data_IF_500808689131
#
_entry.id   IF_500808689131
#
_cell.length_a   1.000
_cell.length_b   1.000
_cell.length_c   1.000
_cell.angle_alpha   90.00
_cell.angle_beta   90.00
_cell.angle_gamma   90.00
#
_symmetry.space_group_name_H-M   'P 1'
#
loop_
_entity.id
_entity.type
_entity.pdbx_description
1 polymer ?
#
# COMPACT_ATOMS: atom_id res chain seq x y z
N UNK A 1 12.73 7.50 13.42
CA UNK A 1 12.31 6.71 14.73
C UNK A 1 10.97 6.62 14.52
N UNK A 2 10.42 5.09 14.37
CA UNK A 2 9.12 4.42 13.67
C UNK A 2 9.30 4.12 12.34
N UNK A 3 8.48 3.19 12.07
CA UNK A 3 8.16 2.73 10.70
C UNK A 3 6.79 3.00 10.12
N UNK A 4 6.86 4.24 8.83
CA UNK A 4 5.68 4.12 8.03
C UNK A 4 6.60 4.41 6.73
N UNK A 5 5.97 4.41 5.90
CA UNK A 5 5.92 4.71 4.64
C UNK A 5 7.49 4.07 4.41
N UNK A 6 8.86 5.07 3.38
CA UNK A 6 9.84 3.71 3.47
C UNK A 6 10.14 2.69 4.33
N UNK A 7 10.56 3.74 5.20
CA UNK A 7 11.21 3.31 6.71
C UNK A 7 10.36 1.64 6.68
N UNK A 8 9.10 1.58 6.50
CA UNK A 8 8.24 0.04 7.00
C UNK A 8 7.98 -0.56 5.65
N UNK A 9 8.25 0.13 4.77
CA UNK A 9 8.75 -0.76 3.26
C UNK A 9 9.28 -1.27 2.85
N UNK A 10 10.59 -0.56 2.90
CA UNK A 10 11.62 -1.03 2.16
C UNK A 10 12.40 -2.07 2.78
N UNK A 11 12.49 -2.64 4.14
CA UNK A 11 13.22 -3.58 5.01
C UNK A 11 12.30 -5.23 4.46
N UNK A 12 11.12 -4.74 4.37
CA UNK A 12 10.26 -6.13 4.33
C UNK A 12 10.35 -6.65 2.47
N UNK A 13 10.15 -5.56 2.00
CA UNK A 13 10.49 -6.00 0.05
C UNK A 13 11.73 -6.05 0.33
N UNK A 14 13.12 -5.55 0.87
CA UNK A 14 14.50 -6.46 0.38
C UNK A 14 14.48 -8.17 1.30
N UNK A 15 13.99 -8.01 2.36
CA UNK A 15 13.60 -9.41 3.06
C UNK A 15 12.98 -10.85 2.14
N UNK A 16 11.76 -10.12 1.27
CA UNK A 16 11.57 -10.54 0.38
C UNK A 16 12.17 -11.07 -1.16
N UNK A 17 13.41 -10.69 -0.98
CA UNK A 17 14.42 -10.66 -2.33
C UNK A 17 14.48 -9.85 -3.24
N UNK A 18 13.46 -8.69 -2.93
CA UNK A 18 13.50 -7.38 -3.89
C UNK A 18 14.97 -6.46 -3.84
N UNK A 19 15.01 -6.04 -4.63
CA UNK A 19 16.02 -4.95 -4.86
C UNK A 19 15.00 -3.58 -4.84
N UNK A 20 15.15 -2.34 -3.76
CA UNK A 20 14.67 -1.53 -3.81
C UNK A 20 15.47 0.21 -3.66
N UNK A 21 14.97 0.90 -4.15
CA UNK A 21 15.49 1.93 -4.33
C UNK A 21 14.67 3.01 -3.79
N UNK A 22 14.79 3.34 -2.36
CA UNK A 22 13.86 4.02 -1.75
C UNK A 22 13.72 5.71 -2.00
N UNK A 23 13.15 6.93 -2.79
CA UNK A 23 12.53 7.64 -3.37
C UNK A 23 12.04 8.71 -1.66
N UNK A 24 12.96 9.37 -0.95
CA UNK A 24 11.95 10.09 0.29
C UNK A 24 11.27 11.42 -0.48
N UNK A 25 9.99 11.63 -0.09
CA UNK A 25 9.37 12.67 0.10
C UNK A 25 8.96 13.47 1.38
N UNK A 26 10.05 13.22 2.18
CA UNK A 26 9.80 13.55 3.78
C UNK A 26 11.36 13.17 4.26
N UNK A 27 12.07 13.94 4.98
CA UNK A 27 13.00 13.17 5.65
C UNK A 27 12.92 13.36 7.56
N UNK A 28 11.69 12.92 8.29
CA UNK A 28 11.36 13.66 9.39
C UNK A 28 12.29 12.73 10.18
N UNK A 29 12.28 12.91 11.56
CA UNK A 29 12.51 12.31 12.81
C UNK A 29 11.70 11.46 13.36
N UNK A 30 11.20 11.29 12.90
CA UNK A 30 9.49 10.29 13.41
C UNK A 30 7.99 10.27 12.22
N UNK A 31 7.39 9.29 12.38
CA UNK A 31 6.09 9.59 11.96
C UNK A 31 5.06 10.77 12.68
N UNK A 32 4.44 11.56 11.58
CA UNK A 32 3.48 12.54 12.47
C UNK A 32 2.74 12.10 13.50
N UNK A 33 1.92 10.73 13.37
CA UNK A 33 1.44 9.95 14.25
C UNK A 33 1.59 9.86 16.22
N UNK A 34 3.15 10.92 16.42
CA UNK A 34 3.33 11.31 17.64
C UNK A 34 3.01 13.11 17.91
N UNK A 35 2.28 13.31 16.75
CA UNK A 35 1.66 14.93 16.88
C UNK A 35 2.67 15.66 16.82
N UNK A 36 4.11 15.51 16.63
CA UNK A 36 5.24 16.18 16.10
C UNK A 36 6.29 16.02 16.13
N UNK A 37 6.86 15.95 15.33
CA UNK A 37 8.24 15.69 14.78
C UNK A 37 9.15 16.98 13.93
N UNK A 38 10.38 16.42 13.70
CA UNK A 38 11.86 17.22 12.89
C UNK A 38 12.21 17.13 11.97
N UNK A 39 12.69 17.69 11.29
CA UNK A 39 12.90 17.48 9.77
C UNK A 39 12.37 18.02 8.67
N UNK A 40 13.02 18.03 7.18
CA UNK A 40 12.41 18.83 6.49
C UNK A 40 11.26 17.95 5.46
N UNK A 41 10.44 18.30 4.87
CA UNK A 41 9.38 17.88 3.51
C UNK A 41 10.65 18.47 2.49
N UNK A 42 11.02 17.08 1.52
CA UNK A 42 11.69 17.33 0.78
C UNK A 42 10.96 17.90 -0.69
N UNK A 43 11.33 19.04 -1.56
CA UNK A 43 10.44 18.93 -2.44
C UNK A 43 10.22 18.23 -3.32
N UNK A 44 9.37 18.82 -4.75
CA UNK A 44 9.23 17.75 -5.44
C UNK A 44 10.13 18.28 -6.60
N UNK A 45 10.43 19.34 -6.83
CA UNK A 45 12.01 19.20 -7.39
C UNK A 45 13.16 18.69 -6.85
N UNK A 46 13.64 18.52 -5.99
CA UNK A 46 14.31 17.59 -5.30
C UNK A 46 14.32 16.29 -5.68
N UNK A 47 12.74 15.36 -5.82
CA UNK A 47 12.07 14.45 -5.91
C UNK A 47 12.45 14.17 -7.52
N UNK A 48 12.15 15.19 -8.48
CA UNK A 48 12.23 15.09 -9.62
C UNK A 48 13.99 14.87 -10.37
N UNK A 49 14.66 15.82 -9.47
CA UNK A 49 16.49 15.87 -9.68
C UNK A 49 16.29 14.52 -9.65
N UNK A 50 16.21 13.23 -8.18
CA UNK A 50 16.74 12.09 -7.71
C UNK A 50 16.22 11.06 -8.93
N UNK A 51 15.19 10.93 -9.48
CA UNK A 51 14.28 10.26 -10.08
C UNK A 51 15.33 10.30 -12.08
N UNK A 52 15.71 12.07 -12.14
CA UNK A 52 16.52 12.37 -13.62
C UNK A 52 17.95 11.25 -13.13
N UNK A 53 18.74 11.53 -12.04
CA UNK A 53 19.77 10.79 -11.85
C UNK A 53 19.33 9.23 -12.02
N UNK A 54 18.37 8.81 -11.19
CA UNK A 54 18.31 7.46 -11.80
C UNK A 54 17.84 7.18 -13.08
N UNK A 55 17.27 8.14 -14.25
CA UNK A 55 16.94 7.56 -15.73
C UNK A 55 18.34 7.76 -16.47
N UNK A 56 19.26 8.86 -15.87
CA UNK A 56 19.97 9.03 -16.29
C UNK A 56 21.02 7.43 -16.94
N UNK A 57 21.18 7.03 -15.99
CA UNK A 57 21.78 5.62 -15.61
C UNK A 57 21.28 4.30 -16.18
N UNK A 58 19.94 4.81 -17.06
CA UNK A 58 19.86 3.73 -17.83
C UNK A 58 19.15 2.75 -17.22
N UNK A 59 18.51 2.94 -15.87
CA UNK A 59 18.08 2.02 -14.86
C UNK A 59 16.47 1.79 -14.85
N UNK A 60 15.47 2.58 -15.80
CA UNK A 60 14.35 2.91 -16.13
C UNK A 60 13.73 1.31 -16.25
N UNK A 61 14.60 1.27 -17.29
CA UNK A 61 14.84 -0.55 -18.18
C UNK A 61 14.21 -1.34 -17.48
N UNK A 62 15.12 -1.83 -16.35
CA UNK A 62 14.76 -2.60 -15.11
C UNK A 62 14.57 -2.48 -13.98
N UNK A 63 13.24 -1.80 -14.06
CA UNK A 63 12.19 -1.07 -13.07
C UNK A 63 11.12 -2.18 -13.27
N UNK A 64 10.67 -3.13 -12.40
CA UNK A 64 9.60 -4.03 -12.60
C UNK A 64 8.09 -3.53 -11.70
N UNK A 65 8.37 -2.24 -11.15
CA UNK A 65 7.19 -1.90 -10.15
C UNK A 65 7.80 -0.44 -9.68
N UNK A 66 6.92 0.73 -9.53
CA UNK A 66 7.05 1.95 -8.77
C UNK A 66 5.64 1.64 -8.17
N UNK A 67 6.31 1.70 -6.48
CA UNK A 67 5.24 1.89 -5.49
C UNK A 67 5.30 3.39 -4.53
N UNK A 68 4.55 4.00 -4.81
CA UNK A 68 3.72 5.18 -3.88
C UNK A 68 2.94 4.94 -3.00
N UNK A 69 3.21 5.61 -1.84
CA UNK A 69 2.29 5.77 -0.73
C UNK A 69 1.73 6.73 -0.44
N UNK A 70 2.27 7.63 0.92
CA UNK A 70 1.84 9.09 1.77
C UNK A 70 2.57 10.44 0.66
N UNK A 71 1.71 11.15 0.11
CA UNK A 71 2.18 12.16 -0.57
C UNK A 71 1.95 13.04 0.56
N UNK A 72 3.21 13.39 0.89
CA UNK A 72 3.31 14.74 2.29
C UNK A 72 3.43 15.77 1.44
N UNK A 73 3.11 16.21 0.87
CA UNK A 73 3.17 17.85 -0.30
C UNK A 73 2.54 17.96 -1.39
N UNK A 74 2.51 19.25 -1.86
CA UNK A 74 2.45 19.90 -2.81
C UNK A 74 3.23 19.41 -3.93
N UNK A 75 2.51 19.06 -5.21
CA UNK A 75 3.59 18.44 -6.34
C UNK A 75 3.84 17.44 -6.33
N UNK A 76 3.93 16.51 -5.07
CA UNK A 76 4.47 15.40 -5.47
C UNK A 76 3.90 14.33 -6.10
N UNK A 77 2.37 14.70 -6.32
CA UNK A 77 1.58 13.73 -7.39
C UNK A 77 2.08 13.76 -8.51
N UNK A 78 2.50 14.88 -9.11
CA UNK A 78 2.67 15.58 -10.37
C UNK A 78 4.11 14.98 -10.57
N UNK A 79 5.43 14.65 -9.71
CA UNK A 79 6.33 14.40 -9.79
C UNK A 79 6.20 12.76 -10.11
N UNK A 80 5.52 11.97 -8.91
CA UNK A 80 4.86 10.70 -9.36
C UNK A 80 4.19 10.15 -10.64
N UNK A 81 3.31 11.09 -11.29
CA UNK A 81 2.64 10.80 -12.35
C UNK A 81 3.62 10.49 -13.53
N UNK A 82 4.76 11.80 -13.58
CA UNK A 82 5.50 11.86 -14.68
C UNK A 82 6.90 10.96 -14.39
N UNK A 83 7.35 10.38 -13.41
CA UNK A 83 7.73 9.57 -13.00
C UNK A 83 7.48 8.22 -13.56
N UNK A 84 5.80 7.90 -13.58
CA UNK A 84 5.70 6.93 -14.12
C UNK A 84 5.54 6.44 -15.32
N UNK A 85 4.80 7.35 -15.90
CA UNK A 85 4.83 7.88 -17.46
C UNK A 85 6.43 7.26 -18.63
N UNK A 86 7.12 7.82 -17.64
CA UNK A 86 9.02 8.12 -17.76
C UNK A 86 8.92 6.62 -17.84
N UNK A 87 8.83 5.60 -16.95
CA UNK A 87 9.36 4.86 -17.01
C UNK A 87 8.57 3.76 -17.74
N UNK A 88 7.31 3.90 -17.69
CA UNK A 88 6.48 3.36 -18.70
C UNK A 88 6.88 3.37 -20.41
N UNK A 89 7.54 4.73 -20.76
CA UNK A 89 7.74 4.73 -22.37
C UNK A 89 8.97 4.19 -22.28
N UNK A 90 9.99 3.54 -21.28
CA UNK A 90 10.92 2.39 -22.11
C UNK A 90 10.49 1.05 -21.25
N UNK A 91 9.98 0.84 -20.38
CA UNK A 91 9.35 -0.56 -19.83
C UNK A 91 7.66 -0.43 -19.82
N UNK A 92 7.06 -1.07 -20.74
CA UNK A 92 5.34 -0.45 -20.70
C UNK A 92 5.35 -1.66 -19.49
N UNK A 93 5.72 -3.03 -19.26
CA UNK A 93 5.33 -4.13 -18.47
C UNK A 93 5.68 -3.61 -17.19
N UNK A 94 6.63 -2.38 -16.75
CA UNK A 94 6.81 -1.76 -15.00
C UNK A 94 5.40 -1.14 -14.11
N UNK A 95 4.69 -2.16 -13.42
CA UNK A 95 3.72 -1.78 -12.78
C UNK A 95 3.51 -1.08 -11.73
N UNK A 96 2.61 -0.22 -11.78
CA UNK A 96 2.61 0.88 -10.54
C UNK A 96 1.95 1.08 -9.87
N UNK A 97 2.11 0.70 -8.77
CA UNK A 97 1.19 0.69 -7.22
C UNK A 97 1.14 1.76 -6.42
N UNK A 98 -0.29 1.84 -6.13
CA UNK A 98 -0.26 3.33 -5.24
C UNK A 98 -1.49 2.98 -4.04
N UNK A 99 -0.81 3.37 -3.04
CA UNK A 99 -1.45 3.30 -1.60
C UNK A 99 -1.90 4.37 -1.82
N UNK A 100 -3.00 4.60 -1.64
CA UNK A 100 -3.79 6.10 -1.89
C UNK A 100 -4.35 6.80 0.08
N UNK A 101 -3.02 6.73 0.90
CA UNK A 101 -3.22 7.27 1.75
C UNK A 101 -3.94 8.27 2.00
N UNK A 102 -5.31 7.82 3.02
CA UNK A 102 -5.73 9.10 3.16
C UNK A 102 -6.39 9.40 4.30
N UNK A 103 -6.40 8.17 4.76
CA UNK A 103 -7.68 8.05 6.21
C UNK A 103 -8.17 6.83 6.61
N UNK A 104 -8.98 6.97 7.55
CA UNK A 104 -9.78 5.52 8.37
C UNK A 104 -10.87 5.55 9.25
N UNK A 105 -11.40 4.92 9.16
CA UNK A 105 -12.87 5.21 9.68
C UNK A 105 -12.87 5.51 10.68
N UNK A 106 -11.88 5.39 11.56
CA UNK A 106 -11.87 5.91 12.88
C UNK A 106 -11.65 7.09 13.52
N UNK A 107 -10.38 7.98 12.62
CA UNK A 107 -10.03 9.21 12.16
C UNK A 107 -10.50 9.78 11.15
N UNK A 108 -11.30 9.93 10.49
CA UNK A 108 -11.17 10.49 9.22
C UNK A 108 -9.92 10.29 8.23
N UNK A 109 -10.40 11.71 7.40
CA UNK A 109 -9.05 11.61 6.65
C UNK A 109 -8.22 12.82 7.84
N UNK A 110 -7.02 12.25 7.56
CA UNK A 110 -5.54 12.71 8.01
C UNK A 110 -4.82 13.49 7.41
N UNK A 111 -4.98 13.79 5.43
CA UNK A 111 -4.32 14.03 5.17
C UNK A 111 -5.22 15.90 5.04
N UNK A 112 -3.87 16.56 4.22
CA UNK A 112 -4.80 17.70 3.49
C UNK A 112 -5.97 17.42 2.64
N UNK A 113 -7.34 18.47 2.50
CA UNK A 113 -8.36 18.48 1.89
C UNK A 113 -7.72 18.14 0.48
N UNK A 114 -6.77 18.84 -0.28
CA UNK A 114 -6.44 18.72 -1.40
C UNK A 114 -6.12 17.08 -2.20
N UNK A 115 -5.64 16.83 -1.09
CA UNK A 115 -4.89 15.47 -1.41
C UNK A 115 -5.69 14.13 -1.93
N UNK A 116 -7.15 13.95 -1.35
CA UNK A 116 -7.87 13.25 -1.36
C UNK A 116 -8.52 13.23 -3.02
N UNK A 117 -9.11 14.41 -3.34
CA UNK A 117 -8.81 14.66 -5.23
C UNK A 117 -8.27 14.40 -5.52
N UNK A 118 -6.95 14.72 -5.24
CA UNK A 118 -5.60 14.64 -6.17
C UNK A 118 -5.48 12.97 -6.71
N UNK A 119 -5.42 12.34 -5.54
CA UNK A 119 -5.38 11.24 -5.86
C UNK A 119 -6.62 10.38 -6.74
N UNK A 120 -7.59 10.97 -6.94
CA UNK A 120 -8.80 10.15 -6.94
C UNK A 120 -8.71 10.66 -8.47
N UNK A 121 -8.29 11.88 -8.85
CA UNK A 121 -8.42 12.63 -9.98
C UNK A 121 -6.99 12.59 -10.96
N UNK A 122 -6.11 12.05 -10.55
CA UNK A 122 -4.78 12.53 -10.90
C UNK A 122 -4.00 10.90 -11.13
N UNK A 123 -3.87 10.43 -9.74
CA UNK A 123 -3.11 9.30 -9.68
C UNK A 123 -3.74 8.26 -9.69
N UNK A 124 -4.73 7.91 -9.00
CA UNK A 124 -5.13 6.55 -9.33
C UNK A 124 -5.47 6.53 -10.92
N UNK A 125 -5.88 7.21 -11.67
CA UNK A 125 -6.07 6.93 -13.08
C UNK A 125 -4.95 6.20 -13.36
N UNK A 126 -3.82 6.25 -13.19
CA UNK A 126 -2.33 5.58 -14.00
C UNK A 126 -1.94 4.71 -13.53
N UNK A 127 -2.59 4.18 -12.27
CA UNK A 127 -2.10 2.83 -11.20
C UNK A 127 -2.87 1.64 -12.28
N UNK A 128 -1.66 0.74 -11.89
CA UNK A 128 -2.07 -0.53 -12.69
C UNK A 128 -2.85 -1.14 -10.79
N UNK A 129 -2.18 -1.11 -10.15
CA UNK A 129 -2.49 -1.52 -8.65
C UNK A 129 -2.82 -0.38 -7.57
N UNK A 130 -3.97 -0.50 -6.80
CA UNK A 130 -4.27 0.37 -5.97
C UNK A 130 -4.20 -0.75 -4.49
N UNK A 131 -4.01 -0.42 -3.43
CA UNK A 131 -4.42 -1.10 -1.85
C UNK A 131 -5.13 0.09 -1.35
N UNK A 132 -6.59 0.53 -1.06
CA UNK A 132 -7.09 1.20 -0.10
C UNK A 132 -7.18 0.37 0.85
N UNK A 133 -7.72 1.11 2.15
CA UNK A 133 -8.51 0.82 3.23
C UNK A 133 -10.35 0.10 2.76
N UNK A 134 -11.00 -0.23 3.47
CA UNK A 134 -12.32 0.29 3.39
C UNK A 134 -13.19 1.33 3.23
N UNK A 135 -12.33 2.42 3.81
CA UNK A 135 -12.45 4.13 4.11
C UNK A 135 -12.50 4.33 2.84
N UNK A 136 -11.04 4.00 2.32
CA UNK A 136 -10.74 4.89 1.41
C UNK A 136 -11.03 4.40 -0.16
N UNK A 137 -11.36 3.76 0.12
CA UNK A 137 -12.31 2.48 -1.00
C UNK A 137 -13.58 3.74 -1.31
N UNK A 138 -13.98 4.01 -0.15
CA UNK A 138 -15.43 4.59 -0.34
C UNK A 138 -15.29 5.98 -0.52
N UNK A 139 -14.13 6.86 -0.26
CA UNK A 139 -13.72 8.06 -0.39
C UNK A 139 -13.56 8.26 -2.00
N UNK A 140 -12.93 7.51 -2.76
CA UNK A 140 -12.68 7.06 -4.09
C UNK A 140 -13.85 7.01 -4.81
N UNK A 141 -14.57 6.33 -4.53
CA UNK A 141 -15.76 6.23 -5.09
C UNK A 141 -17.12 6.58 -4.78
N UNK A 142 -16.83 7.43 -4.09
CA UNK A 142 -17.83 8.48 -3.66
C UNK A 142 -19.27 6.99 -3.17
N UNK A 143 -18.99 6.22 -2.73
CA UNK A 143 -19.79 4.96 -2.60
C UNK A 143 -19.83 4.75 -1.20
N UNK A 144 -20.92 4.03 -0.59
CA UNK A 144 -20.81 3.52 0.80
C UNK A 144 -20.63 1.60 0.66
N UNK A 145 -19.28 1.33 1.32
CA UNK A 145 -18.82 0.16 2.07
C UNK A 145 -18.35 -0.11 3.32
N UNK A 146 -20.38 -1.20 3.03
CA UNK A 146 -20.67 -1.99 4.46
C UNK A 146 -20.91 -2.92 3.73
N UNK A 147 -21.04 -3.69 3.21
CA UNK A 147 -21.41 -5.08 2.54
C UNK A 147 -20.50 -5.63 1.53
N UNK A 148 -20.46 -7.22 1.42
CA UNK A 148 -19.22 -7.41 -0.05
C UNK A 148 -20.16 -6.90 -1.03
N UNK A 149 -21.45 -6.98 -0.98
CA UNK A 149 -21.88 -6.45 -2.84
C UNK A 149 -21.34 -4.97 -2.77
N UNK A 150 -21.26 -3.83 -2.00
CA UNK A 150 -20.75 -2.85 -1.97
C UNK A 150 -19.46 -2.53 -2.05
N UNK A 151 -18.79 -3.25 -1.48
CA UNK A 151 -17.46 -3.54 -1.53
C UNK A 151 -17.07 -4.02 -2.89
N UNK A 152 -17.20 -4.96 -3.54
CA UNK A 152 -17.31 -5.59 -4.61
C UNK A 152 -17.86 -4.29 -5.91
N UNK A 153 -19.00 -4.17 -5.66
CA UNK A 153 -19.42 -2.33 -6.40
C UNK A 153 -18.41 -1.29 -6.36
N UNK A 154 -17.70 -0.76 -5.47
CA UNK A 154 -16.94 0.32 -5.29
C UNK A 154 -15.22 -0.14 -5.90
N UNK A 155 -15.17 -1.78 -5.82
CA UNK A 155 -13.88 -1.77 -6.30
C UNK A 155 -13.83 -2.04 -7.99
N UNK A 156 -15.34 -2.45 -8.52
CA UNK A 156 -15.86 -2.13 -9.96
C UNK A 156 -15.19 -0.59 -10.27
N UNK A 157 -16.18 0.37 -9.68
CA UNK A 157 -15.84 1.50 -9.88
C UNK A 157 -14.66 2.00 -9.93
N UNK A 158 -13.74 1.59 -8.83
CA UNK A 158 -12.52 1.64 -8.93
C UNK A 158 -11.60 1.30 -9.68
N UNK A 159 -11.92 0.19 -10.40
CA UNK A 159 -11.12 -0.31 -12.01
C UNK A 159 -11.90 0.46 -12.54
N UNK A 160 -13.14 0.86 -13.10
CA UNK A 160 -13.39 1.88 -14.06
C UNK A 160 -12.35 3.16 -14.19
N UNK A 161 -11.52 4.00 -12.76
CA UNK A 161 -11.28 4.39 -13.05
C UNK A 161 -9.47 4.89 -13.60
N UNK A 162 -8.93 3.12 -13.59
CA UNK A 162 -7.83 2.92 -14.23
C UNK A 162 -7.07 1.45 -13.46
N UNK A 163 -7.33 1.32 -12.95
CA UNK A 163 -6.41 0.08 -11.88
C UNK A 163 -6.64 -0.83 -12.49
N UNK A 164 -6.11 -2.19 -12.97
CA UNK A 164 -7.04 -3.63 -12.73
C UNK A 164 -6.87 -4.22 -11.72
N UNK A 165 -6.02 -3.93 -10.47
CA UNK A 165 -6.08 -4.89 -9.76
C UNK A 165 -6.26 -3.82 -8.68
N UNK A 166 -7.43 -4.50 -7.58
CA UNK A 166 -7.43 -3.87 -6.16
C UNK A 166 -7.73 -4.91 -5.18
N UNK A 167 -6.79 -4.48 -4.08
CA UNK A 167 -6.66 -5.06 -2.55
C UNK A 167 -6.98 -3.92 -1.72
N UNK A 168 -8.24 -4.02 -1.10
CA UNK A 168 -8.61 -3.73 -0.07
C UNK A 168 -8.63 -4.12 1.42
N UNK A 169 -8.06 -3.38 2.18
CA UNK A 169 -7.74 -3.97 3.25
C UNK A 169 -8.78 -3.64 4.75
N UNK A 170 -8.47 -3.71 5.74
CA UNK A 170 -9.00 -3.61 6.64
C UNK A 170 -10.42 -3.85 6.91
N UNK A 171 -11.30 -4.46 5.91
CA UNK A 171 -12.52 -5.15 5.25
C UNK A 171 -13.31 -5.44 6.62
N UNK A 172 -14.60 -4.43 7.17
CA UNK A 172 -15.50 -5.67 7.88
C UNK A 172 -16.71 -5.20 7.78
N UNK A 173 -17.47 -6.36 7.82
CA UNK A 173 -18.77 -6.37 7.39
C UNK A 173 -19.62 -7.27 8.36
N UNK A 174 -21.39 -6.89 7.98
CA UNK A 174 -22.00 -7.37 9.35
C UNK A 174 -21.48 -9.20 9.48
N UNK A 175 -21.08 -9.58 8.28
CA UNK A 175 -21.02 -10.95 8.45
C UNK A 175 -19.26 -11.34 9.00
N UNK A 176 -18.39 -10.71 8.57
CA UNK A 176 -17.63 -10.71 9.49
C UNK A 176 -17.34 -11.20 10.79
N UNK A 177 -16.93 -12.23 11.69
CA UNK A 177 -16.79 -12.26 12.87
C UNK A 177 -15.97 -11.99 13.88
N UNK A 178 -16.68 -11.02 15.02
CA UNK A 178 -15.95 -9.97 15.50
C UNK A 178 -14.69 -10.33 15.82
N UNK A 179 -14.30 -10.95 16.67
CA UNK A 179 -12.22 -11.71 16.00
C UNK A 179 -11.62 -11.63 15.25
N UNK A 180 -12.22 -11.29 13.54
CA UNK A 180 -11.41 -11.10 12.58
C UNK A 180 -11.57 -9.83 11.95
N UNK A 181 -11.01 -9.65 11.04
CA UNK A 181 -10.69 -8.91 9.86
C UNK A 181 -10.26 -9.07 8.40
N UNK A 182 -11.05 -9.29 7.15
CA UNK A 182 -11.08 -9.03 5.98
C UNK A 182 -9.92 -8.60 5.41
N UNK A 183 -9.52 -8.92 4.03
CA UNK A 183 -8.94 -8.77 2.57
C UNK A 183 -9.57 -8.91 1.79
N UNK A 184 -9.90 -8.07 1.04
CA UNK A 184 -10.56 -8.49 -0.74
C UNK A 184 -9.67 -8.22 -1.61
N UNK A 185 -9.39 -9.09 -2.24
CA UNK A 185 -8.44 -8.89 -3.83
C UNK A 185 -8.71 -9.32 -5.12
N UNK A 186 -8.95 -7.89 -6.15
CA UNK A 186 -9.41 -8.47 -7.01
C UNK A 186 -8.48 -7.93 -8.37
N UNK A 187 -8.28 -8.70 -9.84
CA UNK A 187 -7.87 -8.65 -10.58
C UNK A 187 -8.38 -9.13 -11.93
N UNK A 188 -8.86 -7.64 -11.96
CA UNK A 188 -10.22 -7.76 -13.56
C UNK A 188 -11.58 -8.41 -13.07
N UNK A 189 -11.81 -9.69 -13.39
CA UNK A 189 -13.07 -9.76 -12.53
C UNK A 189 -13.01 -11.16 -11.90
N UNK A 190 -11.53 -11.37 -11.55
CA UNK A 190 -11.39 -12.76 -10.41
C UNK A 190 -11.32 -12.09 -9.06
N UNK A 191 -11.94 -12.25 -7.73
CA UNK A 191 -12.41 -11.56 -6.52
C UNK A 191 -11.54 -13.26 -5.79
N UNK A 192 -10.93 -12.80 -4.81
CA UNK A 192 -10.53 -13.55 -3.22
C UNK A 192 -10.81 -12.40 -1.99
N UNK A 193 -11.59 -13.16 -1.16
CA UNK A 193 -11.77 -12.85 0.05
C UNK A 193 -10.60 -13.75 1.01
N UNK A 194 -10.26 -12.71 1.56
CA UNK A 194 -9.48 -13.89 3.05
C UNK A 194 -9.43 -13.24 4.53
N UNK A 195 -9.72 -13.91 5.48
CA UNK A 195 -10.02 -13.80 6.51
C UNK A 195 -8.96 -13.88 7.34
N UNK A 196 -8.20 -12.88 8.53
CA UNK A 196 -7.14 -13.05 9.63
C UNK A 196 -7.50 -12.70 10.47
N UNK A 197 -7.44 -13.22 12.10
CA UNK A 197 -7.66 -12.86 13.19
C UNK A 197 -7.27 -11.44 13.29
N UNK A 198 -8.52 -10.90 14.05
CA UNK A 198 -8.11 -9.33 14.57
C UNK A 198 -7.21 -9.15 15.34
N UNK A 199 -6.33 -8.82 15.97
CA UNK A 199 -5.47 -8.27 16.89
C UNK A 199 -6.09 -7.14 17.62
N UNK A 200 -6.22 -6.94 18.96
CA UNK A 200 -6.71 -5.55 19.41
C UNK A 200 -5.93 -4.65 20.13
N UNK A 201 -5.27 -4.04 18.88
CA UNK A 201 -4.20 -3.16 18.65
C UNK A 201 -4.10 -2.21 17.25
N UNK A 202 -3.90 -1.61 16.94
CA UNK A 202 -3.77 -0.62 15.69
C UNK A 202 -1.90 -0.50 15.85
N UNK A 203 -1.01 -0.23 14.99
CA UNK A 203 -0.27 0.49 14.38
C UNK A 203 -0.03 0.98 13.46
N UNK A 204 1.02 2.38 13.16
CA UNK A 204 1.45 2.98 11.99
C UNK A 204 2.38 1.85 11.54
N UNK A 205 2.13 2.28 9.83
CA UNK A 205 3.30 1.61 8.86
C UNK A 205 2.41 -0.21 8.64
N UNK A 206 1.41 -0.50 9.06
CA UNK A 206 1.09 -1.72 8.80
C UNK A 206 0.09 -1.48 7.13
N UNK A 207 -0.31 -0.32 7.21
CA UNK A 207 -0.42 -0.19 5.72
C UNK A 207 0.42 -0.31 4.45
N UNK A 208 1.62 0.61 4.58
CA UNK A 208 2.78 0.64 3.97
C UNK A 208 3.19 -0.37 3.56
N UNK A 209 3.49 -1.23 4.99
CA UNK A 209 4.00 -2.87 4.96
C UNK A 209 2.93 -3.82 4.00
N UNK A 210 1.60 -3.80 4.29
CA UNK A 210 0.81 -4.28 3.08
C UNK A 210 1.09 -4.26 1.58
N UNK A 211 0.97 -2.37 1.35
CA UNK A 211 1.14 -2.15 -0.08
C UNK A 211 2.24 -2.97 -0.40
N UNK A 212 3.83 -2.66 0.37
CA UNK A 212 4.48 -3.29 -0.56
C UNK A 212 5.14 -4.40 -0.94
N UNK A 213 4.77 -5.81 0.47
CA UNK A 213 3.94 -6.84 -0.04
C UNK A 213 3.48 -7.79 -1.03
N UNK A 214 2.40 -7.01 -0.80
CA UNK A 214 1.66 -6.95 -2.18
C UNK A 214 2.03 -7.23 -3.24
N UNK A 215 2.41 -5.39 -3.49
CA UNK A 215 3.12 -5.28 -4.94
C UNK A 215 4.54 -6.30 -5.17
N UNK A 216 5.05 -6.55 -4.21
CA UNK A 216 6.33 -7.42 -4.22
C UNK A 216 5.66 -8.47 -4.72
N UNK A 217 4.87 -9.31 -4.24
CA UNK A 217 4.07 -10.54 -4.45
C UNK A 217 3.56 -10.63 -5.27
N UNK A 218 2.94 -9.86 -5.67
CA UNK A 218 1.97 -9.29 -7.20
C UNK A 218 3.14 -9.65 -8.70
N UNK A 219 4.27 -9.11 -8.23
CA UNK A 219 5.78 -8.72 -9.34
C UNK A 219 5.91 -9.98 -9.58
N UNK A 220 5.93 -11.09 -8.61
CA UNK A 220 6.90 -12.31 -8.04
C UNK A 220 5.75 -13.23 -9.54
N UNK A 221 4.58 -13.01 -8.41
CA UNK A 221 4.02 -14.24 -9.20
C UNK A 221 3.05 -13.81 -9.86
N UNK A 222 2.56 -12.83 -10.63
CA UNK A 222 1.46 -12.50 -11.27
C UNK A 222 -0.01 -13.17 -11.04
N UNK A 223 -0.06 -13.59 -9.74
CA UNK A 223 -1.27 -14.10 -8.86
C UNK A 223 -1.39 -13.60 -8.13
N UNK A 224 -2.38 -12.90 -7.71
CA UNK A 224 -3.48 -12.04 -7.41
C UNK A 224 -3.71 -12.65 -5.86
N UNK A 225 -4.59 -13.78 -6.14
CA UNK A 225 -5.12 -14.77 -4.69
C UNK A 225 -3.23 -15.41 -4.03
N UNK A 226 -2.24 -15.99 -4.71
CA UNK A 226 -1.11 -15.81 -4.15
C UNK A 226 -0.64 -14.91 -3.76
N UNK A 227 -0.68 -13.42 -3.73
CA UNK A 227 0.16 -12.19 -3.30
C UNK A 227 -0.97 -11.86 -2.25
N UNK A 228 -1.93 -12.41 -2.03
CA UNK A 228 -3.14 -11.83 -1.30
C UNK A 228 -2.73 -12.73 0.32
N UNK A 229 -2.50 -14.11 0.28
CA UNK A 229 -2.04 -15.27 0.71
C UNK A 229 -0.83 -14.88 1.62
N UNK A 230 0.34 -14.94 0.50
CA UNK A 230 1.66 -14.42 1.65
C UNK A 230 1.38 -13.06 1.60
N UNK A 231 1.29 -12.14 1.59
CA UNK A 231 0.58 -10.75 2.15
C UNK A 231 0.29 -11.21 3.41
N UNK A 232 -1.16 -11.75 3.66
CA UNK A 232 -1.86 -11.68 4.67
C UNK A 232 -1.29 -12.29 6.03
N UNK A 233 -0.31 -13.61 5.27
CA UNK A 233 0.42 -14.12 6.13
C UNK A 233 1.75 -13.40 6.92
N UNK A 234 2.45 -12.59 6.26
CA UNK A 234 3.26 -12.36 7.04
C UNK A 234 3.01 -10.91 7.23
N UNK A 235 1.88 -10.03 7.07
CA UNK A 235 1.55 -8.65 7.97
C UNK A 235 0.85 -9.26 9.42
N UNK A 236 0.00 -10.19 9.11
CA UNK A 236 -0.11 -10.95 10.59
C UNK A 236 0.47 -11.23 11.13
N UNK A 237 1.62 -12.47 11.06
CA UNK A 237 2.90 -12.39 11.43
C UNK A 237 3.62 -11.44 12.53
N UNK A 238 3.71 -10.25 11.53
CA UNK A 238 4.39 -9.08 11.73
C UNK A 238 3.30 -8.51 12.99
N UNK A 239 2.07 -8.31 12.71
CA UNK A 239 1.54 -7.55 13.84
C UNK A 239 1.38 -8.73 14.80
N UNK A 240 1.40 -9.94 15.19
CA UNK A 240 1.32 -10.54 16.35
C UNK A 240 2.50 -10.05 17.22
N UNK A 241 3.91 -10.45 16.36
CA UNK A 241 5.32 -10.23 17.41
C UNK A 241 5.29 -8.62 17.90
N UNK A 242 4.15 -7.82 16.91
CA UNK A 242 4.53 -6.50 17.45
C UNK A 242 3.45 -6.67 18.75
N UNK A 243 2.80 -6.89 18.42
CA UNK A 243 1.84 -6.88 19.72
C UNK A 243 1.67 -7.86 21.22
N UNK A 244 2.52 -9.34 20.65
CA UNK A 244 3.29 -10.02 21.92
C UNK A 244 4.65 -9.11 22.31
N UNK A 245 5.16 -8.48 21.87
CA UNK A 245 6.11 -7.58 22.33
C UNK A 245 5.96 -6.03 23.44
N UNK A 246 4.44 -6.29 22.78
CA UNK A 246 4.13 -4.64 23.69
C UNK A 246 4.61 -3.26 22.83
N UNK A 247 5.27 -3.43 21.84
CA UNK A 247 5.74 -2.74 21.32
C UNK A 247 4.76 -1.19 20.57
N UNK A 248 5.38 0.19 20.55
CA UNK A 248 4.82 0.92 19.87
C UNK A 248 5.34 0.77 19.00
N UNK A 249 5.83 0.33 18.09
CA UNK A 249 6.66 0.37 17.17
C UNK A 249 6.41 -0.81 16.47
N UNK A 250 6.12 -1.29 14.59
CA UNK A 250 6.40 -2.74 14.27
C UNK A 250 7.37 -3.17 14.71
N UNK A 251 7.57 -4.25 14.80
CA UNK A 251 9.11 -4.94 14.97
C UNK A 251 9.09 -5.65 13.67
N UNK A 252 9.35 -5.01 12.45
CA UNK A 252 10.50 -5.75 11.46
C UNK A 252 10.84 -6.68 11.49
N UNK A 253 12.41 -6.04 12.47
CA UNK A 253 13.38 -7.26 12.61
C UNK A 253 12.98 -8.59 12.99
N UNK A 254 12.14 -8.41 13.84
CA UNK A 254 11.90 -10.04 14.82
C UNK A 254 10.86 -10.36 13.98
N UNK A 255 10.39 -10.00 12.90
CA UNK A 255 9.33 -10.90 12.40
C UNK A 255 9.96 -10.84 10.51
N UNK A 256 11.25 -10.52 10.67
CA UNK A 256 11.53 -10.91 9.06
C UNK A 256 11.58 -11.63 8.43
N UNK A 257 11.72 -13.44 9.14
CA UNK A 257 11.55 -14.81 8.29
C UNK A 257 10.12 -14.89 7.95
N UNK A 258 9.05 -14.23 8.14
CA UNK A 258 7.95 -14.30 7.96
C UNK A 258 7.59 -13.15 6.77
N UNK A 259 8.67 -12.10 6.29
CA UNK A 259 8.87 -11.69 4.50
C UNK A 259 9.48 -12.39 4.13
N UNK A 260 10.46 -12.85 4.11
CA UNK A 260 11.10 -13.99 3.58
C UNK A 260 10.66 -15.58 3.13
N UNK A 261 9.72 -16.25 3.86
CA UNK A 261 9.28 -17.18 4.12
C UNK A 261 7.82 -17.33 4.51
N UNK A 262 6.78 -16.09 4.10
CA UNK A 262 5.27 -16.54 4.37
C UNK A 262 4.54 -17.75 4.77
N UNK A 263 4.42 -18.21 5.89
CA UNK A 263 3.61 -19.14 6.48
C UNK A 263 2.59 -19.50 5.61
N UNK A 264 1.94 -18.87 4.71
CA UNK A 264 0.64 -19.39 4.11
C UNK A 264 -0.52 -19.64 4.73
N UNK A 265 -0.81 -19.90 6.03
CA UNK A 265 -1.60 -20.06 7.05
C UNK A 265 -3.12 -20.02 6.47
N UNK A 266 -3.23 -18.84 6.03
CA UNK A 266 -4.62 -18.20 5.23
C UNK A 266 -4.79 -19.11 3.72
N UNK A 267 -6.80 -19.22 4.30
CA UNK A 267 -6.90 -19.41 2.53
C UNK A 267 -7.47 -18.24 1.87
N UNK A 268 -7.91 -17.90 0.92
CA UNK A 268 -8.22 -16.99 0.26
C UNK A 268 -9.27 -17.68 -0.45
N UNK A 269 -10.55 -17.55 -0.24
CA UNK A 269 -12.08 -17.86 -0.95
C UNK A 269 -12.28 -17.11 -2.29
N UNK A 270 -12.45 -17.84 -3.75
CA UNK A 270 -13.22 -17.20 -4.55
C UNK A 270 -14.39 -17.09 -4.45
N UNK A 271 -14.56 -15.66 -4.99
CA UNK A 271 -16.47 -15.24 -5.19
C UNK A 271 -16.59 -15.76 -6.48
#
# INVERSE_FOLDING_TARGET
YGHVGNSAAVFPLQRAGHEVWPVHTVNFSNHTGYGDWGGPMIPASDVTSIIDGIEKRGAFEGIDAILSGYQGGDNIADAIVDTVRRIKAVNPEALYACDPVMGNAKSGCFVSDDIPPLLRDRVVPVADIITPNQFELGYLTDTEVSTLDQTLAAVKKAQEMGPKTVLVTSVKRPETPADQIEMLAVDGERAFLLSTPLLPFKRNGSGDVTAALFTGHYVETHDVKEALRRTASSVYKLLRTTYEAESTELQLIQAQDAFAHPSMQFQAEEL
#
